data_IF_563246463605
#
_entry.id   IF_563246463605
#
_cell.length_a   1.000
_cell.length_b   1.000
_cell.length_c   1.000
_cell.angle_alpha   90.00
_cell.angle_beta   90.00
_cell.angle_gamma   90.00
#
_symmetry.space_group_name_H-M   'P 1'
#
loop_
_entity.id
_entity.type
_entity.pdbx_description
1 polymer ?
#
# COMPACT_ATOMS: atom_id res chain seq x y z
N UNK A 1 6.23 7.10 -20.14
CA UNK A 1 6.03 6.30 -19.20
C UNK A 1 3.98 5.87 -19.23
N UNK A 2 3.77 4.99 -19.75
CA UNK A 2 1.83 5.33 -19.51
C UNK A 2 1.27 5.24 -18.37
N UNK A 3 0.61 6.30 -17.25
CA UNK A 3 -0.09 6.23 -16.27
C UNK A 3 -1.53 5.17 -16.93
N UNK A 4 -1.22 3.51 -16.56
CA UNK A 4 -1.83 2.75 -16.94
C UNK A 4 -2.52 2.04 -15.85
N UNK A 5 -1.66 2.65 -14.55
CA UNK A 5 -2.52 1.80 -13.18
C UNK A 5 -3.39 2.97 -12.77
N UNK A 6 -4.37 3.11 -12.95
CA UNK A 6 -5.48 3.80 -11.96
C UNK A 6 -5.46 3.78 -10.89
N UNK A 7 -5.16 2.45 -9.89
CA UNK A 7 -4.90 2.66 -8.89
C UNK A 7 -3.40 1.59 -8.25
N UNK A 8 -2.97 1.57 -7.31
CA UNK A 8 -1.80 1.32 -6.55
C UNK A 8 -2.22 0.69 -5.21
N UNK A 9 -1.89 -0.06 -5.06
CA UNK A 9 -1.89 -1.33 -3.59
C UNK A 9 -0.52 -1.38 -3.04
N UNK A 10 -0.54 -1.27 -1.57
CA UNK A 10 1.19 -1.69 -1.03
C UNK A 10 0.46 -2.59 0.36
N UNK A 11 0.83 -3.66 0.48
CA UNK A 11 0.84 -4.59 1.48
C UNK A 11 2.04 -4.95 2.56
N UNK A 12 2.81 -3.73 3.15
CA UNK A 12 3.37 -4.09 4.48
C UNK A 12 2.92 -4.52 5.48
N UNK A 13 4.14 -5.59 5.93
CA UNK A 13 3.38 -5.83 7.12
C UNK A 13 2.97 -5.30 8.43
N UNK A 14 2.01 -5.55 9.32
CA UNK A 14 1.11 -4.45 10.66
C UNK A 14 2.54 -4.07 11.19
N UNK A 15 3.79 -5.10 11.14
CA UNK A 15 4.68 -4.50 12.23
C UNK A 15 5.89 -3.47 11.73
N UNK A 16 5.62 -2.77 10.18
CA UNK A 16 6.56 -2.43 9.77
C UNK A 16 6.23 -1.07 9.53
N UNK A 17 6.10 -0.54 10.83
CA UNK A 17 5.37 0.81 11.26
C UNK A 17 6.30 2.37 10.22
N UNK A 18 7.10 2.40 10.00
CA UNK A 18 7.79 3.00 9.08
C UNK A 18 6.83 2.70 7.58
N UNK A 19 6.99 1.51 7.24
CA UNK A 19 6.26 1.44 5.83
C UNK A 19 4.80 2.02 5.73
N UNK A 20 4.36 1.92 7.09
CA UNK A 20 2.85 2.05 7.31
C UNK A 20 2.75 3.75 6.92
N UNK A 21 3.82 4.24 7.78
CA UNK A 21 3.76 5.93 7.62
C UNK A 21 3.85 6.86 6.48
N UNK A 22 4.88 5.91 5.73
CA UNK A 22 5.02 6.41 4.47
C UNK A 22 3.70 5.96 3.56
N UNK A 23 3.02 4.72 3.50
CA UNK A 23 1.86 4.78 2.97
C UNK A 23 0.65 6.01 3.40
N UNK A 24 0.82 6.19 4.76
CA UNK A 24 -0.37 7.02 5.47
C UNK A 24 -0.14 8.82 4.62
N UNK A 25 1.30 9.32 4.85
CA UNK A 25 2.02 10.25 3.97
C UNK A 25 1.67 10.82 2.47
N UNK A 26 1.58 9.70 1.70
CA UNK A 26 1.80 9.42 0.68
C UNK A 26 0.11 9.60 -0.13
N UNK A 27 -0.63 9.64 0.93
CA UNK A 27 -2.07 9.94 0.68
C UNK A 27 -2.90 8.22 0.19
N UNK A 28 -2.08 7.21 0.52
CA UNK A 28 -3.18 5.84 0.71
C UNK A 28 -3.98 5.92 1.97
N UNK A 29 -5.13 5.48 1.36
CA UNK A 29 -6.04 5.33 2.21
C UNK A 29 -5.94 3.38 2.57
N UNK A 30 -6.37 3.19 3.82
CA UNK A 30 -6.02 2.47 4.95
C UNK A 30 -7.17 1.69 4.59
N UNK A 31 -7.30 0.50 4.15
CA UNK A 31 -8.75 -0.04 3.57
C UNK A 31 -9.09 -1.33 4.58
N UNK A 32 -7.64 -1.72 4.95
CA UNK A 32 -8.24 -2.79 6.40
C UNK A 32 -6.76 -3.63 6.27
N UNK A 33 -6.70 -4.79 7.38
CA UNK A 33 -5.77 -5.99 7.41
C UNK A 33 -6.21 -6.89 6.30
N UNK A 34 -5.45 -7.37 6.00
CA UNK A 34 -5.33 -8.69 4.83
C UNK A 34 -4.42 -9.81 5.04
N UNK A 35 -4.48 -10.83 5.46
CA UNK A 35 -3.43 -12.58 6.01
C UNK A 35 -3.00 -12.82 4.49
N UNK A 36 -1.98 -12.59 4.12
CA UNK A 36 -1.10 -13.50 3.49
C UNK A 36 -0.68 -14.73 3.69
N UNK A 37 -0.52 -15.77 3.27
CA UNK A 37 0.32 -16.77 3.36
C UNK A 37 1.35 -16.58 2.28
N UNK A 38 2.71 -16.56 2.83
CA UNK A 38 3.90 -16.09 2.13
C UNK A 38 5.23 -16.07 3.41
N UNK A 39 6.47 -16.97 3.29
CA UNK A 39 6.23 -18.05 2.35
C UNK A 39 5.31 -19.21 2.87
N UNK A 40 4.92 -20.23 2.20
CA UNK A 40 3.79 -21.60 2.56
C UNK A 40 4.05 -21.95 3.88
N UNK A 41 2.78 -21.51 4.66
CA UNK A 41 3.21 -22.21 6.33
C UNK A 41 3.41 -20.83 6.99
N UNK A 42 3.58 -19.79 6.74
CA UNK A 42 3.54 -18.46 7.35
C UNK A 42 2.51 -17.69 7.15
N UNK A 43 1.37 -17.61 7.60
CA UNK A 43 0.37 -16.00 8.01
C UNK A 43 1.05 -14.92 8.00
N UNK A 44 0.92 -13.92 6.99
CA UNK A 44 1.73 -13.08 7.41
C UNK A 44 0.27 -12.16 7.40
N UNK A 45 -0.19 -10.91 8.59
CA UNK A 45 -0.85 -9.87 8.65
C UNK A 45 -0.25 -8.93 7.91
N UNK A 46 -0.84 -8.41 6.83
CA UNK A 46 -0.26 -6.94 6.13
C UNK A 46 -1.81 -5.72 6.16
N UNK A 47 -1.00 -4.79 6.38
CA UNK A 47 -1.67 -3.38 5.88
C UNK A 47 -2.52 -3.33 4.38
N UNK A 48 -3.62 -3.49 3.79
CA UNK A 48 -3.79 -3.10 2.78
C UNK A 48 -4.44 -1.64 2.83
N UNK A 49 -2.98 -1.14 1.30
CA UNK A 49 -2.82 0.23 1.38
C UNK A 49 -3.84 0.41 -0.18
N UNK A 50 -4.41 1.80 -0.35
CA UNK A 50 -4.86 1.88 -1.32
C UNK A 50 -5.02 3.45 -2.15
N UNK A 51 -3.92 3.62 -3.33
CA UNK A 51 -4.09 4.86 -4.19
C UNK A 51 -4.28 4.84 -5.22
N UNK A 52 -5.41 5.78 -5.07
CA UNK A 52 -6.18 6.33 -6.66
C UNK A 52 -5.11 6.76 -7.71
N UNK A 53 -4.54 6.32 -8.20
CA UNK A 53 -3.99 7.35 -9.66
C UNK A 53 -4.14 7.93 -10.67
N UNK A 54 -6.02 8.17 -10.61
CA UNK A 54 -6.39 8.57 -11.58
C UNK A 54 -6.53 10.19 -11.07
N UNK A 55 -6.20 10.23 -9.98
CA UNK A 55 -6.64 11.64 -9.31
C UNK A 55 -5.57 12.62 -9.29
N UNK A 56 -4.03 12.40 -9.41
CA UNK A 56 -2.83 13.13 -9.52
C UNK A 56 -1.49 12.98 -9.71
N UNK A 57 -0.91 13.16 -10.89
CA UNK A 57 0.61 13.19 -10.04
C UNK A 57 0.88 14.35 -9.12
N UNK A 58 0.81 13.90 -7.60
CA UNK A 58 0.80 15.50 -7.02
C UNK A 58 2.64 14.87 -6.57
N UNK A 59 3.39 15.91 -6.97
CA UNK A 59 4.93 16.36 -5.90
C UNK A 59 6.01 15.19 -5.92
N UNK A 60 7.07 15.80 -7.57
CA UNK A 60 8.39 15.62 -7.39
C UNK A 60 9.26 16.92 -7.64
N UNK A 61 9.15 17.54 -7.04
CA UNK A 61 10.54 18.90 -7.28
C UNK A 61 11.50 18.25 -6.83
#
# INVERSE_FOLDING_TARGET
AAGRHRSLHAYPRLEHTASNAVCRRAGFTLRGTVAFEYPKGHPITSNDWYADLDGESQGGE
#
